data_IF_789376551532
#
_entry.id   IF_789376551532
#
_cell.length_a   1.000
_cell.length_b   1.000
_cell.length_c   1.000
_cell.angle_alpha   90.00
_cell.angle_beta   90.00
_cell.angle_gamma   90.00
#
_symmetry.space_group_name_H-M   'P 1'
#
loop_
_entity.id
_entity.type
_entity.pdbx_description
1 polymer ?
#
# COMPACT_ATOMS: atom_id res chain seq x y z
N UNK A 1 25.51 -6.55 9.88
CA UNK A 1 24.54 -6.19 9.53
C UNK A 1 23.42 -6.23 9.72
N UNK A 2 22.86 -5.25 11.05
CA UNK A 2 21.60 -5.92 11.51
C UNK A 2 20.47 -4.98 10.45
N UNK A 3 19.61 -5.95 9.75
CA UNK A 3 18.45 -5.47 9.30
C UNK A 3 17.33 -6.16 10.67
N UNK A 4 16.66 -4.90 11.63
CA UNK A 4 15.87 -5.08 12.14
C UNK A 4 15.03 -4.64 11.13
N UNK A 5 14.05 -5.47 10.91
CA UNK A 5 12.68 -4.96 10.01
C UNK A 5 11.55 -4.69 11.09
N UNK A 6 11.19 -3.00 10.79
CA UNK A 6 10.25 -2.83 11.36
C UNK A 6 8.69 -3.20 10.94
N UNK A 7 7.89 -4.07 12.04
CA UNK A 7 8.25 -4.43 13.13
C UNK A 7 7.14 -5.47 13.36
N UNK A 8 7.76 -6.85 13.90
CA UNK A 8 6.25 -7.43 14.62
C UNK A 8 6.52 -7.10 15.65
N UNK A 9 5.66 -6.66 16.39
CA UNK A 9 5.30 -6.36 17.41
C UNK A 9 4.85 -8.34 17.89
N UNK A 10 5.74 -9.51 18.26
CA UNK A 10 5.59 -10.46 18.47
C UNK A 10 4.99 -10.20 19.78
N UNK A 11 3.23 -10.65 19.66
CA UNK A 11 2.02 -10.70 21.16
C UNK A 11 2.55 -12.11 20.83
N UNK A 12 3.59 -12.42 22.17
CA UNK A 12 3.47 -13.87 23.09
C UNK A 12 1.96 -13.60 23.58
N UNK A 13 1.49 -14.82 23.56
CA UNK A 13 0.10 -14.81 24.53
C UNK A 13 0.67 -15.11 26.21
N UNK A 14 0.86 -14.07 26.53
CA UNK A 14 1.03 -13.82 28.38
C UNK A 14 0.37 -15.42 28.87
N UNK A 15 0.89 -16.24 28.61
CA UNK A 15 0.31 -17.21 29.15
C UNK A 15 1.27 -19.04 29.06
N UNK A 16 1.91 -19.18 30.04
CA UNK A 16 2.97 -20.36 30.30
C UNK A 16 2.44 -21.60 29.71
N UNK A 17 1.13 -22.01 30.01
CA UNK A 17 0.63 -23.21 29.78
C UNK A 17 0.47 -23.31 27.97
N UNK A 18 0.48 -22.09 27.26
CA UNK A 18 0.44 -21.86 25.69
C UNK A 18 1.18 -21.50 24.86
N UNK A 19 2.04 -20.77 25.43
CA UNK A 19 3.07 -19.96 24.76
C UNK A 19 4.02 -20.74 23.70
N UNK A 20 4.27 -22.14 24.61
CA UNK A 20 4.95 -23.49 23.93
C UNK A 20 4.14 -24.02 22.94
N UNK A 21 3.06 -23.92 22.62
CA UNK A 21 1.95 -24.67 22.35
C UNK A 21 1.62 -24.67 20.58
N UNK A 22 1.83 -23.26 20.29
CA UNK A 22 1.76 -22.75 19.07
C UNK A 22 2.47 -21.95 18.38
N UNK A 23 3.08 -22.23 16.99
CA UNK A 23 3.67 -21.98 16.40
C UNK A 23 3.12 -20.89 14.90
N UNK A 24 2.46 -20.25 15.51
CA UNK A 24 1.12 -19.52 14.22
C UNK A 24 1.76 -18.11 14.44
N UNK A 25 2.57 -17.46 12.88
CA UNK A 25 2.63 -16.42 12.58
C UNK A 25 1.64 -15.40 11.95
N UNK A 26 1.27 -14.32 12.41
CA UNK A 26 0.13 -13.50 11.87
C UNK A 26 0.85 -11.94 11.19
N UNK A 27 0.95 -11.92 10.21
CA UNK A 27 2.21 -10.70 9.62
C UNK A 27 1.76 -10.49 8.46
N UNK A 28 2.82 -9.45 7.37
CA UNK A 28 2.49 -9.05 5.87
C UNK A 28 2.86 -10.35 5.53
N UNK A 29 4.11 -10.82 5.48
CA UNK A 29 4.67 -11.32 4.94
C UNK A 29 3.87 -12.98 4.35
N UNK A 30 4.05 -13.36 3.32
CA UNK A 30 3.21 -14.16 2.35
C UNK A 30 3.22 -15.41 2.51
N UNK A 31 4.43 -15.82 3.65
CA UNK A 31 4.73 -17.34 4.38
C UNK A 31 4.34 -17.32 5.49
N UNK A 32 3.96 -16.46 5.95
CA UNK A 32 3.29 -16.25 6.98
C UNK A 32 2.05 -17.51 7.27
N UNK A 33 1.67 -18.03 8.72
CA UNK A 33 0.80 -18.53 8.93
C UNK A 33 -0.82 -18.51 8.38
N UNK A 34 -1.00 -16.72 8.81
CA UNK A 34 -1.61 -15.95 8.37
C UNK A 34 -1.48 -14.75 8.03
N UNK A 35 -0.89 -14.27 6.45
CA UNK A 35 -1.18 -13.17 5.90
C UNK A 35 -2.07 -11.87 6.45
N UNK A 36 -1.28 -11.12 6.82
CA UNK A 36 -1.80 -9.93 6.72
C UNK A 36 -1.37 -8.73 5.49
N UNK A 37 -2.10 -9.06 4.48
CA UNK A 37 -2.27 -8.09 3.29
C UNK A 37 -2.94 -6.84 3.42
N UNK A 38 -1.89 -5.37 3.42
CA UNK A 38 -2.98 -3.83 3.63
C UNK A 38 -4.14 -3.65 2.15
N UNK A 39 -3.86 -5.31 1.76
CA UNK A 39 -5.07 -4.98 0.44
C UNK A 39 -4.72 -5.86 -1.10
N UNK A 40 -6.36 -5.74 -1.76
CA UNK A 40 -5.71 -6.59 -3.10
C UNK A 40 -6.69 -5.84 -3.94
N UNK A 41 -5.71 -6.38 -5.37
CA UNK A 41 -6.23 -5.60 -6.80
C UNK A 41 -7.23 -6.29 -7.49
N UNK A 42 -8.53 -6.12 -7.62
CA UNK A 42 -9.75 -6.78 -8.70
C UNK A 42 -9.74 -6.08 -9.66
N UNK A 43 -9.73 -6.75 -10.56
CA UNK A 43 -10.23 -6.37 -11.96
C UNK A 43 -11.29 -5.82 -12.23
N UNK A 44 -12.12 -4.61 -13.07
CA UNK A 44 -12.85 -4.26 -13.43
C UNK A 44 -13.60 -4.03 -14.57
N UNK A 45 -14.25 -3.56 -14.77
CA UNK A 45 -15.17 -2.89 -15.94
C UNK A 45 -14.07 -1.66 -16.11
N UNK A 46 -13.68 -1.13 -16.99
CA UNK A 46 -12.70 0.27 -17.66
C UNK A 46 -14.06 1.27 -17.41
N UNK A 47 -13.72 2.36 -15.80
CA UNK A 47 -14.97 3.44 -16.19
C UNK A 47 -14.72 3.95 -16.97
N UNK A 48 -15.99 4.57 -17.38
CA UNK A 48 -16.00 5.60 -18.55
C UNK A 48 -16.05 6.95 -18.23
N UNK A 49 -14.79 7.48 -18.43
CA UNK A 49 -14.29 8.53 -18.29
C UNK A 49 -13.38 9.07 -19.34
N UNK A 50 -13.30 10.86 -19.43
CA UNK A 50 -12.73 11.80 -20.56
C UNK A 50 -11.60 11.40 -19.78
N UNK A 51 -10.97 10.38 -19.99
CA UNK A 51 -8.81 10.35 -19.86
C UNK A 51 -8.07 11.63 -20.22
N UNK A 52 -8.88 12.00 -21.89
CA UNK A 52 -7.97 12.83 -22.04
C UNK A 52 -8.02 14.40 -21.47
N UNK A 53 -9.30 14.46 -20.67
CA UNK A 53 -9.64 15.73 -20.01
C UNK A 53 -8.84 16.07 -18.69
N UNK A 54 -9.37 14.72 -18.04
CA UNK A 54 -8.42 14.25 -16.46
C UNK A 54 -6.77 14.56 -17.07
N UNK A 55 -5.54 13.76 -18.20
CA UNK A 55 -4.68 14.08 -18.11
C UNK A 55 -4.38 15.88 -18.38
N UNK A 56 -5.18 16.66 -19.48
CA UNK A 56 -5.29 18.38 -19.52
C UNK A 56 -5.35 19.00 -18.36
N UNK A 57 -6.59 18.67 -17.03
CA UNK A 57 -6.73 19.37 -15.59
C UNK A 57 -5.61 18.89 -14.53
N UNK A 58 -4.92 18.03 -15.12
CA UNK A 58 -3.20 18.03 -14.10
C UNK A 58 -2.53 19.13 -13.75
N UNK A 59 -2.91 19.95 -13.10
CA UNK A 59 -1.73 21.14 -13.26
C UNK A 59 -0.09 20.96 -12.35
N UNK A 60 -0.42 19.54 -11.73
CA UNK A 60 0.58 19.43 -10.71
C UNK A 60 1.39 18.00 -10.75
N UNK A 61 3.11 18.13 -10.90
CA UNK A 61 3.65 16.96 -11.25
C UNK A 61 3.55 15.68 -10.25
N UNK A 62 3.97 15.64 -9.47
CA UNK A 62 4.33 14.47 -8.00
C UNK A 62 3.56 15.12 -7.02
N UNK A 63 3.01 14.25 -6.04
CA UNK A 63 2.70 14.82 -4.66
C UNK A 63 3.66 13.21 -4.09
N UNK A 64 3.84 13.55 -2.65
CA UNK A 64 3.77 12.65 -1.56
C UNK A 64 3.31 12.94 -0.67
N UNK A 65 2.97 11.96 0.24
CA UNK A 65 2.54 12.35 1.65
C UNK A 65 3.11 11.63 2.49
N UNK A 66 3.47 12.44 3.79
CA UNK A 66 4.46 11.70 4.40
C UNK A 66 4.55 12.26 5.76
N UNK A 67 4.40 11.54 6.84
CA UNK A 67 5.12 12.16 8.21
C UNK A 67 6.03 11.45 8.38
N UNK A 68 6.72 10.47 8.28
CA UNK A 68 7.79 9.83 8.85
C UNK A 68 8.83 10.46 8.43
N UNK A 69 10.16 11.22 8.72
CA UNK A 69 11.14 11.77 7.58
C UNK A 69 12.60 11.30 8.13
N UNK A 70 12.15 9.75 9.18
CA UNK A 70 13.73 9.52 9.17
C UNK A 70 13.40 7.70 8.69
N UNK A 71 13.72 7.73 7.70
CA UNK A 71 13.26 5.93 7.78
C UNK A 71 14.49 5.33 7.53
N UNK A 72 14.23 3.61 7.54
CA UNK A 72 15.39 2.65 7.17
C UNK A 72 15.55 2.59 5.42
N UNK A 73 14.45 3.19 5.01
CA UNK A 73 14.43 3.12 3.36
C UNK A 73 15.44 3.86 2.65
N UNK A 74 15.37 5.35 3.86
CA UNK A 74 16.38 6.41 3.16
C UNK A 74 15.37 7.29 1.88
N UNK A 75 14.28 6.92 1.86
CA UNK A 75 13.22 7.58 0.93
C UNK A 75 13.07 9.17 0.90
N UNK A 76 13.27 9.71 1.96
CA UNK A 76 14.10 11.27 2.22
C UNK A 76 14.91 11.71 1.42
N UNK A 77 15.90 10.67 1.64
CA UNK A 77 17.15 11.45 0.79
C UNK A 77 16.63 11.26 -0.50
N UNK A 78 16.23 9.84 -0.83
CA UNK A 78 15.64 9.87 -2.44
C UNK A 78 14.95 10.88 -2.92
N UNK A 79 13.66 11.11 -2.36
CA UNK A 79 13.03 12.04 -2.68
C UNK A 79 13.75 13.55 -2.97
N UNK A 80 14.52 14.12 -1.74
CA UNK A 80 15.46 15.24 -1.39
C UNK A 80 16.56 15.36 -2.94
N UNK A 81 17.18 14.20 -3.52
CA UNK A 81 17.87 13.92 -4.82
C UNK A 81 16.59 14.21 -6.14
N UNK A 82 15.73 13.93 -5.84
CA UNK A 82 15.10 13.47 -7.04
C UNK A 82 14.08 14.95 -7.19
N UNK A 83 14.16 15.50 -6.27
CA UNK A 83 13.30 16.88 -6.13
C UNK A 83 14.30 17.98 -6.74
N UNK A 84 15.56 17.30 -6.75
CA UNK A 84 16.56 18.83 -7.95
C UNK A 84 15.98 18.80 -9.09
N UNK A 85 15.37 17.69 -9.44
CA UNK A 85 15.04 17.60 -11.33
C UNK A 85 13.39 17.84 -11.49
N UNK A 86 12.95 17.64 -10.48
CA UNK A 86 11.27 17.34 -10.57
C UNK A 86 10.52 18.24 -9.84
N UNK A 87 9.46 18.55 -9.86
CA UNK A 87 8.49 19.34 -8.73
C UNK A 87 7.80 18.19 -7.81
N UNK A 88 8.20 18.03 -7.08
CA UNK A 88 7.96 17.15 -5.70
C UNK A 88 6.91 18.08 -4.68
N UNK A 89 5.73 17.59 -4.51
CA UNK A 89 4.44 18.47 -3.63
C UNK A 89 4.60 17.79 -2.23
N UNK A 90 5.13 17.70 -1.24
CA UNK A 90 5.12 17.21 -0.17
C UNK A 90 4.33 18.06 0.91
N UNK A 91 3.62 16.95 1.60
CA UNK A 91 2.21 17.13 2.33
C UNK A 91 2.76 15.58 3.90
N UNK A 92 2.24 17.02 4.72
CA UNK A 92 2.10 15.87 6.24
C UNK A 92 3.06 16.19 6.83
N UNK A 93 3.75 15.56 7.77
CA UNK A 93 4.65 15.58 9.16
C UNK A 93 6.13 16.28 8.53
N UNK A 94 6.86 16.05 7.36
CA UNK A 94 7.54 16.54 6.45
C UNK A 94 7.88 17.76 5.95
N UNK A 95 6.87 18.47 6.20
CA UNK A 95 6.79 19.56 5.04
C UNK A 95 5.92 20.64 5.59
N UNK A 96 5.55 21.89 5.75
CA UNK A 96 4.80 22.54 6.03
C UNK A 96 3.34 23.03 5.05
N UNK A 97 3.18 21.91 4.01
CA UNK A 97 1.90 21.71 3.25
C UNK A 97 1.26 20.87 3.80
N UNK A 98 -0.02 21.42 4.08
CA UNK A 98 -1.28 20.42 4.66
C UNK A 98 -2.30 19.68 3.80
N UNK A 99 -3.00 18.88 3.99
CA UNK A 99 -3.72 18.17 3.21
C UNK A 99 -4.35 18.13 4.46
N UNK A 100 -6.10 18.00 4.65
CA UNK A 100 -6.73 18.36 5.90
C UNK A 100 -6.01 19.09 7.28
N UNK A 101 -6.70 18.99 8.45
CA UNK A 101 -6.83 20.06 9.50
C UNK A 101 -5.67 20.89 10.10
N UNK A 102 -4.68 19.52 10.29
CA UNK A 102 -3.05 19.79 10.46
C UNK A 102 -2.32 19.24 9.91
N UNK A 103 -1.81 18.04 9.55
CA UNK A 103 -0.91 17.27 8.88
C UNK A 103 -1.71 15.89 7.80
N UNK A 104 -1.41 15.45 6.82
CA UNK A 104 -2.06 14.19 6.31
C UNK A 104 -2.28 13.45 7.18
N UNK A 105 -3.42 12.72 7.75
CA UNK A 105 -3.96 11.56 8.54
C UNK A 105 -4.77 10.99 7.19
N UNK A 106 -4.73 9.18 7.38
CA UNK A 106 -5.22 8.16 6.23
C UNK A 106 -6.90 8.81 6.40
N UNK A 107 -7.89 9.41 8.11
CA UNK A 107 -8.50 10.21 8.30
C UNK A 107 -8.71 11.08 7.10
N UNK A 108 -8.25 11.76 6.58
CA UNK A 108 -8.14 12.77 5.67
C UNK A 108 -8.44 11.91 4.14
N UNK A 109 -7.96 10.96 3.78
CA UNK A 109 -8.17 10.72 2.47
C UNK A 109 -9.35 10.72 1.65
N UNK A 110 -10.93 11.31 3.08
CA UNK A 110 -11.98 11.50 2.16
C UNK A 110 -11.61 13.07 1.27
N UNK A 111 -10.87 13.73 1.84
CA UNK A 111 -10.63 15.37 1.11
C UNK A 111 -8.88 15.35 0.28
N UNK A 112 -8.24 14.53 0.80
CA UNK A 112 -6.61 14.64 -0.22
C UNK A 112 -6.41 13.81 -1.52
N UNK A 113 -7.31 12.72 -1.04
CA UNK A 113 -7.53 11.42 -2.37
C UNK A 113 -8.13 12.14 -3.64
N UNK A 114 -9.18 12.76 -3.62
CA UNK A 114 -10.14 13.34 -4.75
C UNK A 114 -9.01 14.66 -5.28
N UNK A 115 -8.30 15.98 -4.05
CA UNK A 115 -7.53 16.40 -5.07
C UNK A 115 -6.24 15.90 -5.56
N UNK A 116 -6.04 14.72 -4.95
CA UNK A 116 -4.45 14.21 -5.75
C UNK A 116 -5.00 13.63 -7.04
N UNK A 117 -6.26 13.07 -7.43
CA UNK A 117 -6.78 12.60 -8.31
C UNK A 117 -6.71 13.82 -9.30
N UNK A 118 -7.38 14.89 -9.46
CA UNK A 118 -8.02 15.98 -10.18
C UNK A 118 -6.12 17.13 -10.41
N UNK A 119 -5.26 16.69 -9.27
CA UNK A 119 -4.69 18.24 -9.65
C UNK A 119 -3.08 17.07 -9.96
N UNK A 120 -2.85 16.14 -9.80
CA UNK A 120 -1.85 15.30 -9.64
C UNK A 120 -1.25 14.12 -10.73
N UNK A 121 -0.25 14.45 -11.71
CA UNK A 121 0.06 12.85 -12.84
C UNK A 121 0.54 12.12 -11.78
N UNK A 122 1.30 12.11 -10.87
CA UNK A 122 2.18 11.19 -9.79
C UNK A 122 1.63 11.18 -8.68
N UNK A 123 2.07 9.87 -7.67
CA UNK A 123 2.07 9.72 -6.09
C UNK A 123 3.49 8.97 -5.95
N UNK A 124 3.79 9.59 -5.08
CA UNK A 124 4.95 8.54 -4.75
C UNK A 124 4.27 7.77 -3.46
N UNK A 125 4.16 6.28 -3.82
CA UNK A 125 3.77 5.19 -2.50
C UNK A 125 5.19 5.10 -2.10
N UNK A 126 6.18 5.70 -1.64
CA UNK A 126 7.17 4.84 -1.06
C UNK A 126 7.23 4.36 0.69
N UNK A 127 7.60 3.09 0.54
CA UNK A 127 7.71 2.23 1.85
C UNK A 127 9.32 3.24 2.58
N UNK A 128 8.44 2.85 4.00
CA UNK A 128 9.08 3.09 4.67
C UNK A 128 10.59 2.54 5.27
N UNK A 129 10.27 1.24 4.54
CA UNK A 129 11.43 -0.10 4.87
C UNK A 129 11.92 -0.91 3.10
N UNK A 130 12.30 -1.30 3.03
CA UNK A 130 12.50 -2.68 2.10
C UNK A 130 12.39 -3.78 2.71
N UNK A 131 11.27 -4.18 3.52
CA UNK A 131 11.05 -5.86 4.02
C UNK A 131 10.48 -6.31 2.83
N UNK A 132 10.87 -7.48 2.66
CA UNK A 132 10.46 -8.63 1.78
C UNK A 132 8.37 -8.59 1.98
N UNK A 133 7.72 -8.65 1.09
CA UNK A 133 6.72 -9.23 0.56
C UNK A 133 5.71 -7.48 1.21
N UNK A 134 6.18 -6.15 1.90
CA UNK A 134 5.94 -5.07 2.47
C UNK A 134 4.75 -4.35 1.33
N UNK A 135 3.95 -4.26 1.25
CA UNK A 135 3.21 -3.45 0.66
C UNK A 135 2.50 -2.84 1.44
N UNK A 136 2.14 -1.46 1.56
CA UNK A 136 1.32 -1.07 2.18
C UNK A 136 -0.33 -0.22 1.81
N UNK A 137 -1.02 0.83 2.58
CA UNK A 137 -2.09 0.89 2.07
C UNK A 137 -1.77 2.29 1.35
N UNK A 138 -0.57 3.15 0.96
CA UNK A 138 -0.13 3.93 0.39
C UNK A 138 -0.27 3.62 -1.20
N UNK A 139 -0.19 1.81 -1.88
CA UNK A 139 -0.36 1.94 -2.34
C UNK A 139 -1.61 2.06 -2.74
N UNK A 140 -2.50 0.50 -2.54
CA UNK A 140 -3.85 0.45 -2.89
C UNK A 140 -5.03 1.43 -2.20
N UNK A 141 -5.03 2.02 -1.86
CA UNK A 141 -5.78 3.66 -1.59
C UNK A 141 -6.12 3.90 -2.96
N UNK A 142 -5.14 4.17 -3.34
CA UNK A 142 -4.87 4.72 -5.15
C UNK A 142 -5.49 4.25 -5.80
N UNK A 143 -5.93 2.87 -5.89
CA UNK A 143 -7.21 2.03 -7.12
C UNK A 143 -8.26 2.18 -6.23
N UNK A 144 -8.40 3.01 -5.15
CA UNK A 144 -10.28 3.38 -5.14
C UNK A 144 -10.39 5.02 -5.70
N UNK A 145 -10.49 4.87 -6.73
CA UNK A 145 -11.16 5.58 -7.90
C UNK A 145 -10.27 6.95 -7.63
N UNK A 146 -9.06 6.97 -7.14
CA UNK A 146 -8.00 7.78 -7.72
C UNK A 146 -7.26 7.88 -8.75
N UNK A 147 -7.53 9.09 -9.78
CA UNK A 147 -6.84 8.76 -10.97
C UNK A 147 -5.45 9.67 -11.29
N UNK A 148 -4.36 8.99 -10.51
CA UNK A 148 -3.13 9.19 -10.64
C UNK A 148 -2.42 7.73 -10.58
N UNK A 149 -1.52 8.09 -11.13
CA UNK A 149 -0.44 6.63 -11.40
C UNK A 149 0.89 6.95 -10.19
N UNK A 150 0.67 5.42 -9.29
CA UNK A 150 1.48 5.19 -8.47
C UNK A 150 3.18 5.20 -8.89
N UNK A 151 4.24 5.59 -8.16
CA UNK A 151 5.22 5.43 -8.15
C UNK A 151 5.68 4.75 -6.97
N UNK A 152 5.83 3.59 -6.87
CA UNK A 152 6.37 2.75 -5.67
C UNK A 152 8.39 2.60 -5.32
N UNK A 153 8.30 2.19 -4.29
CA UNK A 153 9.51 2.22 -3.94
C UNK A 153 9.72 1.19 -2.75
N UNK A 154 9.67 -0.14 -2.12
CA UNK A 154 9.70 -1.07 -1.36
C UNK A 154 10.42 -2.75 -1.75
N UNK A 155 10.24 -2.91 -0.52
CA UNK A 155 10.77 -4.20 -0.52
C UNK A 155 9.69 -5.81 -1.06
N UNK A 156 8.65 -4.85 -1.31
CA UNK A 156 7.51 -6.24 -2.33
C UNK A 156 8.10 -6.09 -3.93
N UNK A 157 8.20 -7.37 -4.30
CA UNK A 157 7.96 -7.70 -5.62
C UNK A 157 7.04 -7.77 -6.61
N UNK A 158 7.13 -6.40 -6.89
CA UNK A 158 5.93 -5.48 -7.37
C UNK A 158 5.71 -5.92 -8.78
N UNK A 159 6.91 -6.42 -9.47
CA UNK A 159 6.59 -6.96 -10.97
C UNK A 159 6.03 -8.62 -10.92
N UNK A 160 6.74 -9.58 -9.97
CA UNK A 160 5.93 -10.97 -9.78
C UNK A 160 4.61 -10.65 -9.61
N UNK A 161 3.85 -9.97 -8.61
CA UNK A 161 2.65 -10.12 -8.06
C UNK A 161 1.96 -9.14 -8.78
N UNK A 162 2.42 -7.57 -9.12
CA UNK A 162 0.82 -7.04 -9.84
C UNK A 162 1.13 -7.23 -11.55
N UNK A 163 -0.02 -6.63 -12.04
CA UNK A 163 0.18 -6.72 -12.99
C UNK A 163 0.79 -5.27 -14.22
N UNK A 164 1.92 -5.80 -14.96
CA UNK A 164 2.75 -4.46 -15.54
C UNK A 164 1.99 -3.05 -16.50
N UNK A 165 2.35 -2.09 -16.07
CA UNK A 165 2.01 -0.54 -16.51
C UNK A 165 0.56 -0.42 -15.91
N UNK A 166 0.71 -0.52 -14.40
CA UNK A 166 -0.27 0.24 -13.88
C UNK A 166 0.56 1.08 -12.69
N UNK A 167 1.66 1.23 -12.53
CA UNK A 167 2.90 2.01 -11.55
C UNK A 167 4.00 2.06 -12.27
N UNK A 168 4.94 2.80 -11.48
CA UNK A 168 6.49 3.23 -12.09
C UNK A 168 6.78 1.95 -10.97
N UNK A 169 8.15 1.57 -10.84
CA UNK A 169 8.75 0.77 -9.86
C UNK A 169 10.39 1.83 -10.10
N UNK A 170 10.34 2.23 -8.99
CA UNK A 170 11.86 2.62 -8.49
C UNK A 170 13.04 2.09 -8.98
N UNK A 171 13.02 0.97 -8.72
CA UNK A 171 14.17 -0.14 -9.01
C UNK A 171 14.42 -0.49 -10.53
N UNK A 172 13.63 0.33 -11.32
CA UNK A 172 14.12 -0.05 -12.84
C UNK A 172 15.10 1.37 -13.23
N UNK A 173 15.35 2.06 -12.34
CA UNK A 173 15.73 3.04 -12.12
C UNK A 173 17.57 3.61 -11.70
N UNK A 174 18.73 3.52 -12.45
CA UNK A 174 20.09 3.39 -11.59
C UNK A 174 20.15 4.92 -10.55
N UNK A 175 19.38 5.93 -10.20
CA UNK A 175 19.48 6.64 -9.32
C UNK A 175 17.66 7.09 -9.97
N UNK A 176 18.03 8.17 -8.06
CA UNK A 176 17.03 9.14 -8.31
C UNK A 176 16.27 10.21 -9.65
N UNK A 177 17.69 10.53 -9.98
CA UNK A 177 17.19 11.27 -11.01
C UNK A 177 17.15 10.77 -12.22
N UNK A 178 17.42 9.42 -12.49
CA UNK A 178 16.93 9.00 -13.64
C UNK A 178 15.61 8.80 -13.89
N UNK A 179 14.94 8.03 -12.48
CA UNK A 179 13.73 8.51 -12.32
C UNK A 179 13.29 9.69 -12.12
N UNK A 180 13.46 10.65 -11.76
CA UNK A 180 13.01 11.84 -12.37
C UNK A 180 12.91 12.24 -13.71
N UNK A 181 13.90 12.08 -14.58
CA UNK A 181 13.80 12.35 -15.63
C UNK A 181 12.54 11.36 -16.44
N UNK A 182 12.34 10.05 -16.50
CA UNK A 182 11.90 9.46 -16.74
C UNK A 182 10.55 9.90 -16.41
N UNK A 183 9.81 10.12 -15.44
CA UNK A 183 8.29 10.98 -14.58
C UNK A 183 8.54 12.38 -15.38
N UNK A 184 9.19 13.02 -15.72
CA UNK A 184 8.68 13.96 -16.55
C UNK A 184 8.59 13.35 -18.08
N UNK A 185 9.23 12.73 -18.56
CA UNK A 185 9.02 12.28 -20.32
C UNK A 185 7.19 11.57 -20.08
N UNK A 186 7.59 10.45 -19.19
CA UNK A 186 6.01 9.91 -19.07
C UNK A 186 4.97 11.30 -18.54
N UNK A 187 5.37 12.47 -17.83
CA UNK A 187 3.84 13.23 -17.80
C UNK A 187 3.95 14.23 -19.08
N UNK A 188 4.68 14.21 -19.69
CA UNK A 188 4.73 14.86 -21.42
C UNK A 188 4.25 14.21 -22.30
N UNK A 189 4.09 12.88 -21.97
CA UNK A 189 3.53 12.08 -22.97
C UNK A 189 2.58 11.79 -22.78
N UNK A 190 1.10 12.68 -23.06
CA UNK A 190 -0.67 11.99 -22.76
C UNK A 190 -0.70 11.03 -23.67
N UNK A 191 -0.38 10.07 -24.70
CA UNK A 191 -0.59 8.99 -25.31
C UNK A 191 -0.43 8.02 -24.15
N UNK A 192 1.00 7.92 -23.84
CA UNK A 192 1.58 6.97 -22.69
C UNK A 192 1.16 6.61 -21.13
N UNK A 193 1.08 8.75 -20.75
CA UNK A 193 0.48 8.63 -19.72
C UNK A 193 -0.91 8.02 -19.32
N UNK A 194 -1.68 8.35 -20.28
CA UNK A 194 -3.76 8.11 -20.54
C UNK A 194 -3.65 6.82 -20.51
N UNK A 195 -2.97 5.58 -21.55
CA UNK A 195 -2.90 4.57 -21.82
C UNK A 195 -2.62 3.82 -20.19
N UNK A 196 -1.34 4.36 -19.53
CA UNK A 196 -1.19 3.78 -18.06
C UNK A 196 -2.47 3.61 -16.86
N UNK A 197 -2.68 5.29 -17.09
CA UNK A 197 -3.84 5.25 -16.30
C UNK A 197 -5.12 4.48 -16.44
N UNK A 198 -5.51 4.41 -17.92
CA UNK A 198 -6.69 3.04 -18.17
C UNK A 198 -5.97 2.32 -17.37
N UNK A 199 -5.18 1.22 -18.08
CA UNK A 199 -4.82 0.10 -17.58
C UNK A 199 -4.74 0.16 -15.81
N UNK A 200 -4.52 1.01 -14.88
CA UNK A 200 -4.79 0.98 -13.63
C UNK A 200 -6.01 0.80 -13.20
N UNK A 201 -6.91 1.96 -13.83
CA UNK A 201 -8.36 1.71 -13.80
C UNK A 201 -9.18 1.18 -14.04
N UNK A 202 -8.57 -0.16 -14.72
CA UNK A 202 -8.98 -1.43 -15.16
C UNK A 202 -9.02 -2.24 -14.01
N UNK A 203 -8.59 -1.60 -12.68
CA UNK A 203 -8.54 -2.67 -11.72
C UNK A 203 -8.85 -1.37 -10.31
N UNK A 204 -9.72 -2.43 -9.19
CA UNK A 204 -9.81 -1.66 -8.22
C UNK A 204 -9.11 -1.95 -7.38
N UNK A 205 -8.75 -1.54 -6.01
CA UNK A 205 -7.91 -1.93 -4.84
C UNK A 205 -9.31 -1.54 -3.74
N UNK A 206 -9.41 -3.35 -3.30
CA UNK A 206 -9.95 -3.71 -2.24
C UNK A 206 -8.66 -3.19 -1.20
N UNK A 207 -8.82 -2.63 -0.04
CA UNK A 207 -8.41 -2.44 1.19
C UNK A 207 -8.44 -3.38 2.12
N UNK A 208 -7.81 -4.20 3.04
CA UNK A 208 -8.10 -5.13 3.91
C UNK A 208 -8.98 -3.93 4.98
N UNK A 209 -9.79 -4.70 5.59
CA UNK A 209 -10.76 -4.28 6.56
C UNK A 209 -10.93 -4.86 7.96
N UNK A 210 -10.58 -4.18 8.74
CA UNK A 210 -9.98 -5.11 9.97
C UNK A 210 -10.60 -6.43 9.95
N UNK A 211 -12.59 -6.25 10.44
CA UNK A 211 -13.31 -6.94 10.21
C UNK A 211 -13.79 -8.47 9.20
N UNK A 212 -12.54 -8.24 8.12
CA UNK A 212 -12.94 -9.29 7.05
C UNK A 212 -11.78 -10.21 6.73
N UNK A 213 -10.75 -10.32 7.76
CA UNK A 213 -9.96 -10.62 8.15
C UNK A 213 -9.83 -12.24 8.55
N UNK A 214 -11.27 -12.42 9.13
CA UNK A 214 -11.86 -13.27 10.24
C UNK A 214 -13.28 -14.08 8.73
N UNK A 215 -12.38 -14.22 7.67
CA UNK A 215 -12.87 -15.62 6.53
C UNK A 215 -13.03 -17.04 7.40
N UNK A 216 -13.79 -17.12 8.13
CA UNK A 216 -14.13 -18.80 8.81
C UNK A 216 -12.86 -18.92 9.33
N UNK A 217 -12.63 -18.77 10.26
CA UNK A 217 -12.24 -18.90 11.85
C UNK A 217 -11.80 -20.75 11.93
N UNK A 218 -11.63 -21.60 10.96
CA UNK A 218 -11.55 -22.79 11.29
C UNK A 218 -10.19 -22.89 11.87
N UNK A 219 -10.19 -22.94 13.61
CA UNK A 219 -9.20 -23.27 14.13
C UNK A 219 -9.05 -24.33 14.25
N UNK A 220 -7.96 -25.40 13.42
CA UNK A 220 -7.46 -26.35 13.67
C UNK A 220 -7.11 -26.46 14.96
N UNK A 221 -7.51 -26.91 16.13
CA UNK A 221 -6.68 -27.33 17.18
C UNK A 221 -6.02 -28.34 16.68
N UNK A 222 -4.64 -28.72 16.68
CA UNK A 222 -3.75 -29.50 16.52
C UNK A 222 -3.03 -30.42 18.28
N UNK A 223 -3.86 -31.07 18.36
CA UNK A 223 -3.86 -31.38 19.96
C UNK A 223 -2.08 -32.09 19.58
N UNK A 224 -1.14 -31.79 20.02
CA UNK A 224 0.25 -32.43 19.67
C UNK A 224 0.33 -33.55 20.39
N UNK A 225 -0.45 -34.07 21.49
CA UNK A 225 -0.43 -35.47 22.82
C UNK A 225 -1.08 -36.45 21.27
N UNK A 226 -1.44 -36.49 20.77
CA UNK A 226 -2.38 -37.15 20.34
C UNK A 226 -2.62 -37.31 18.67
N UNK A 227 -1.82 -37.96 17.93
CA UNK A 227 -1.53 -38.17 16.28
C UNK A 227 -2.83 -38.20 15.57
N UNK A 228 -4.05 -37.49 15.82
CA UNK A 228 -5.38 -37.63 15.50
C UNK A 228 -5.93 -35.88 14.43
N UNK A 229 -5.92 -35.77 13.14
CA UNK A 229 -6.44 -34.73 13.17
C UNK A 229 -7.81 -34.91 13.09
N UNK A 230 -8.45 -34.41 14.18
CA UNK A 230 -9.89 -33.61 14.63
C UNK A 230 -10.49 -32.58 14.07
N UNK A 231 -11.32 -32.13 13.00
CA UNK A 231 -11.94 -31.08 12.91
C UNK A 231 -12.91 -30.92 13.64
N UNK A 232 -13.21 -29.40 14.50
CA UNK A 232 -14.15 -29.41 15.11
C UNK A 232 -14.46 -28.04 14.75
N UNK A 233 -16.00 -28.08 14.44
CA UNK A 233 -16.48 -26.88 13.72
C UNK A 233 -17.68 -26.16 15.18
N UNK A 234 -16.72 -24.96 15.75
CA UNK A 234 -17.35 -24.35 16.72
C UNK A 234 -18.04 -23.02 16.39
N UNK A 235 -19.40 -23.93 16.16
CA UNK A 235 -20.83 -22.34 15.85
C UNK A 235 -20.77 -21.31 17.31
N UNK A 236 -20.40 -20.34 17.10
CA UNK A 236 -20.57 -19.52 17.85
C UNK A 236 -22.14 -19.24 17.78
N UNK A 237 -23.16 -19.61 18.68
CA UNK A 237 -24.50 -19.37 18.46
C UNK A 237 -24.55 -17.39 19.06
N UNK A 238 -25.25 -16.75 17.80
CA UNK A 238 -25.55 -15.71 18.21
C UNK A 238 -26.94 -15.24 19.28
N UNK A 239 -27.24 -16.22 20.52
CA UNK A 239 -28.12 -15.38 20.64
C UNK A 239 -27.70 -14.04 21.22
N UNK A 240 -28.84 -12.86 20.77
CA UNK A 240 -28.84 -11.85 21.22
C UNK A 240 -29.57 -12.09 22.32
N UNK A 241 -29.75 -11.29 23.38
CA UNK A 241 -30.47 -10.86 24.73
C UNK A 241 -31.42 -9.30 23.89
N UNK A 242 -32.94 -9.95 23.41
CA UNK A 242 -33.75 -9.18 23.86
C UNK A 242 -33.96 -8.04 25.02
N UNK A 243 -34.20 -7.18 24.50
CA UNK A 243 -34.82 -5.67 25.68
C UNK A 243 -33.76 -4.61 25.29
#
# INVERSE_FOLDING_TARGET
MYTYDPAVKTYGLDRDDVGSKFNLTLTYQLDASYPLVFGQLRRRKLPEKAYDKIYQGKTNHTAWFVSHCTTWSKREIYVKRMRKLIPVDIYGGCSDRKCGVIHYRTSDNSLCLPMLSKQYKFYLAFENSFCKDYISEKFFKLFQEVDVIPVVRGGFDYKKYLPSGIFVDASDFKTPEDLAKYLLQLGSNQKEYVKMLKRKNSLYGQLASGSRIIGRLHLRYVDVTKRDLKTVDIETDHTAPDE
#
